data_IF_418448352715
#
_entry.id   IF_418448352715
#
_cell.length_a   1.000
_cell.length_b   1.000
_cell.length_c   1.000
_cell.angle_alpha   90.00
_cell.angle_beta   90.00
_cell.angle_gamma   90.00
#
_symmetry.space_group_name_H-M   'P 1'
#
loop_
_entity.id
_entity.type
_entity.pdbx_description
1 polymer ?
#
# COMPACT_ATOMS: atom_id res chain seq x y z
N UNK A 1 -12.41 -2.80 -4.49
CA UNK A 1 -11.14 -3.40 -3.07
C UNK A 1 -11.90 -2.22 -1.98
N UNK A 2 -12.44 -0.96 -2.17
CA UNK A 2 -12.77 -0.31 -1.09
C UNK A 2 -14.51 -0.83 -0.69
N UNK A 3 -14.78 -1.37 -1.82
CA UNK A 3 -16.27 -2.35 -1.18
C UNK A 3 -16.38 -3.48 -0.10
N UNK A 4 -15.13 -4.80 -0.81
CA UNK A 4 -14.72 -5.15 0.17
C UNK A 4 -14.51 -4.71 1.60
N UNK A 5 -13.69 -3.89 1.95
CA UNK A 5 -13.53 -3.14 3.31
C UNK A 5 -14.76 -2.60 3.88
N UNK A 6 -15.94 -2.29 3.03
CA UNK A 6 -17.13 -2.01 3.55
C UNK A 6 -17.94 -3.03 4.03
N UNK A 7 -17.77 -4.03 3.15
CA UNK A 7 -18.68 -5.57 3.57
C UNK A 7 -17.55 -6.17 4.35
N UNK A 8 -16.98 -5.48 5.20
CA UNK A 8 -16.11 -6.28 6.27
C UNK A 8 -16.44 -5.13 7.33
N UNK A 9 -16.73 -4.46 7.08
CA UNK A 9 -17.55 -3.37 8.82
C UNK A 9 -16.21 -2.48 8.99
N UNK A 10 -15.08 -2.26 8.61
CA UNK A 10 -14.00 -1.52 9.04
C UNK A 10 -14.15 -0.12 8.82
N UNK A 11 -13.57 0.36 9.95
CA UNK A 11 -13.44 1.84 9.67
C UNK A 11 -12.62 2.73 8.91
N UNK A 12 -11.65 2.06 8.03
CA UNK A 12 -10.64 2.89 7.27
C UNK A 12 -9.90 1.43 6.26
N UNK A 13 -9.40 1.99 5.49
CA UNK A 13 -9.05 1.25 4.17
C UNK A 13 -8.20 2.67 3.59
N UNK A 14 -6.88 1.63 3.77
CA UNK A 14 -5.68 2.60 3.20
C UNK A 14 -4.89 1.85 1.85
N UNK A 15 -4.61 2.65 1.14
CA UNK A 15 -4.10 1.78 -0.52
C UNK A 15 -3.26 3.35 -0.83
N UNK A 16 -2.34 2.41 -2.45
CA UNK A 16 -1.51 3.92 -2.97
C UNK A 16 -2.58 4.29 -3.69
N UNK A 17 -3.40 3.88 -5.13
CA UNK A 17 -3.83 4.96 -5.82
C UNK A 17 -5.37 4.96 -5.09
N UNK A 18 -5.63 5.97 -5.42
CA UNK A 18 -7.01 6.77 -5.88
C UNK A 18 -8.03 6.57 -7.66
N UNK A 19 -9.10 6.65 -7.09
CA UNK A 19 -9.92 6.47 -8.66
C UNK A 19 -11.35 7.64 -7.92
N UNK A 20 -11.96 7.85 -9.47
CA UNK A 20 -13.01 8.80 -8.88
C UNK A 20 -14.29 7.85 -7.78
N UNK A 21 -14.69 6.25 -8.23
CA UNK A 21 -15.73 5.83 -7.63
C UNK A 21 -15.23 5.20 -6.47
N UNK A 22 -13.67 5.34 -5.96
CA UNK A 22 -13.46 5.21 -4.77
C UNK A 22 -14.23 6.35 -3.38
N UNK A 23 -13.25 7.66 -4.20
CA UNK A 23 -14.13 8.98 -3.09
C UNK A 23 -15.81 8.71 -2.85
N UNK A 24 -16.44 8.03 -4.37
CA UNK A 24 -17.88 7.78 -3.56
C UNK A 24 -18.15 6.77 -2.83
N UNK A 25 -17.90 5.90 -3.34
CA UNK A 25 -18.08 4.92 -1.55
C UNK A 25 -17.59 5.21 -0.84
N UNK A 26 -16.33 5.56 -0.54
CA UNK A 26 -15.89 6.09 0.46
C UNK A 26 -16.89 7.15 1.48
N UNK A 27 -17.54 8.21 0.99
CA UNK A 27 -18.67 9.07 0.85
C UNK A 27 -19.85 8.38 1.49
N UNK A 28 -20.21 7.63 0.83
CA UNK A 28 -21.72 6.99 0.60
C UNK A 28 -21.58 6.21 1.74
N UNK A 29 -20.81 5.33 1.65
CA UNK A 29 -20.38 4.04 2.78
C UNK A 29 -19.87 4.40 4.59
N UNK A 30 -19.12 5.84 4.63
CA UNK A 30 -18.55 6.19 5.38
C UNK A 30 -17.10 5.78 6.30
N UNK A 31 -16.76 5.12 5.42
CA UNK A 31 -15.40 4.31 5.29
C UNK A 31 -14.18 5.17 4.94
N UNK A 32 -13.35 5.55 5.92
CA UNK A 32 -12.02 6.24 6.04
C UNK A 32 -11.80 5.77 4.71
N UNK A 33 -10.79 6.68 3.99
CA UNK A 33 -10.59 6.42 2.47
C UNK A 33 -8.92 6.83 2.69
N UNK A 34 -7.82 6.54 2.41
CA UNK A 34 -6.42 6.86 2.35
C UNK A 34 -5.61 6.51 1.03
N UNK A 35 -5.15 7.57 0.52
CA UNK A 35 -4.68 7.24 -0.64
C UNK A 35 -3.09 7.49 -0.26
N UNK A 36 -2.28 7.09 -0.13
CA UNK A 36 -0.96 7.03 0.38
C UNK A 36 0.11 6.63 -0.50
N UNK A 37 -0.16 6.50 -1.45
CA UNK A 37 1.10 6.35 -2.45
C UNK A 37 0.96 5.00 -2.98
N UNK A 38 1.21 4.70 -4.37
CA UNK A 38 1.48 3.19 -5.13
C UNK A 38 3.16 2.95 -4.48
N UNK A 39 4.26 4.01 -5.09
CA UNK A 39 5.50 4.01 -4.67
C UNK A 39 5.62 3.62 -3.53
N UNK A 40 5.02 4.36 -2.44
CA UNK A 40 4.98 4.71 -0.92
C UNK A 40 4.54 3.64 0.00
N UNK A 41 3.89 2.73 -0.85
CA UNK A 41 3.35 1.97 0.05
C UNK A 41 3.96 0.22 0.17
N UNK A 42 4.22 0.79 -1.01
CA UNK A 42 4.92 -1.11 -1.93
C UNK A 42 6.65 -1.48 -1.57
N UNK A 43 7.21 -0.17 -1.46
CA UNK A 43 8.43 0.02 -1.18
C UNK A 43 9.07 -1.47 -0.06
N UNK A 44 8.32 -1.21 1.18
CA UNK A 44 8.99 -1.98 2.21
C UNK A 44 8.43 -3.48 1.62
N UNK A 45 7.56 -4.05 0.92
CA UNK A 45 7.84 -5.33 0.72
C UNK A 45 9.42 -5.92 -0.28
N UNK A 46 9.75 -5.46 -1.19
CA UNK A 46 11.24 -5.35 -2.23
C UNK A 46 12.52 -5.32 -0.66
N UNK A 47 12.05 -4.23 0.27
CA UNK A 47 13.14 -4.17 1.21
C UNK A 47 13.52 -5.07 2.01
N UNK A 48 12.09 -5.36 2.94
CA UNK A 48 11.75 -6.77 3.71
C UNK A 48 12.12 -8.13 3.18
N UNK A 49 12.25 -8.33 1.73
CA UNK A 49 12.46 -9.48 1.50
C UNK A 49 14.00 -9.89 0.61
N UNK A 50 14.51 -8.35 0.65
CA UNK A 50 15.99 -8.54 0.48
C UNK A 50 16.83 -8.56 1.61
N UNK A 51 16.43 -8.23 2.49
CA UNK A 51 17.45 -8.25 3.95
C UNK A 51 16.67 -9.32 4.34
N UNK A 52 16.00 -10.10 4.12
CA UNK A 52 15.36 -11.72 4.91
C UNK A 52 16.50 -12.09 3.84
N UNK A 53 16.75 -12.03 2.71
CA UNK A 53 17.41 -12.89 1.53
C UNK A 53 18.65 -12.59 1.88
N UNK A 54 19.59 -11.49 2.46
CA UNK A 54 21.03 -11.38 2.63
C UNK A 54 21.35 -12.18 4.20
N UNK A 55 20.17 -12.41 5.05
CA UNK A 55 20.67 -12.79 6.12
C UNK A 55 20.98 -14.35 5.97
N UNK A 56 20.05 -14.63 5.51
CA UNK A 56 19.84 -16.42 4.65
C UNK A 56 20.73 -16.87 3.76
N UNK A 57 21.65 -15.77 3.07
CA UNK A 57 22.27 -16.60 1.84
C UNK A 57 23.58 -15.62 2.27
N UNK A 58 24.85 -15.86 1.61
CA UNK A 58 26.00 -15.22 1.13
C UNK A 58 25.70 -14.35 0.39
N UNK A 59 24.92 -13.06 0.40
CA UNK A 59 24.73 -12.07 -0.50
C UNK A 59 24.92 -10.89 -0.28
N UNK A 60 25.08 -9.92 -0.88
CA UNK A 60 24.42 -8.36 -0.92
C UNK A 60 23.60 -8.09 -1.07
N UNK A 61 22.77 -7.07 0.06
CA UNK A 61 21.74 -6.66 -0.60
C UNK A 61 21.24 -5.39 -0.46
N UNK A 62 21.31 -4.21 -1.74
CA UNK A 62 21.16 -2.72 -1.91
C UNK A 62 20.03 -2.87 -1.97
N UNK A 63 19.07 -1.77 -1.30
CA UNK A 63 17.74 -1.32 -1.40
C UNK A 63 18.39 0.22 -1.98
N UNK A 64 17.46 0.47 -3.42
CA UNK A 64 17.44 1.46 -4.38
C UNK A 64 16.18 1.77 -4.05
N UNK A 65 16.04 2.81 -3.36
CA UNK A 65 14.56 3.86 -3.77
C UNK A 65 14.74 5.08 -4.48
N UNK A 66 14.41 4.53 -5.20
CA UNK A 66 13.93 5.97 -6.27
C UNK A 66 12.54 6.88 -6.29
N UNK A 67 12.18 7.64 -5.91
CA UNK A 67 11.41 8.32 -5.49
C UNK A 67 10.59 8.21 -6.73
N UNK A 68 9.33 8.10 -6.56
CA UNK A 68 8.26 8.09 -8.06
C UNK A 68 6.88 8.97 -7.10
N UNK A 69 6.89 10.00 -7.53
CA UNK A 69 5.53 11.25 -6.80
C UNK A 69 4.20 10.29 -6.88
N UNK A 70 4.14 9.45 -7.21
CA UNK A 70 2.96 7.99 -7.38
C UNK A 70 3.22 7.08 -6.52
#
# INVERSE_FOLDING_TARGET
>A
MIEKAVDLGVDAYISGEISEPTVHIARETGVVYFSAGHHATERYGVKALGEHLASQFDIEFVFADIDNPV
#
